data_IF_357999987391
#
_entry.id   IF_357999987391
#
_cell.length_a   1.000
_cell.length_b   1.000
_cell.length_c   1.000
_cell.angle_alpha   90.00
_cell.angle_beta   90.00
_cell.angle_gamma   90.00
#
_symmetry.space_group_name_H-M   'P 1'
#
loop_
_entity.id
_entity.type
_entity.pdbx_description
1 polymer ?
#
# COMPACT_ATOMS: atom_id res chain seq x y z
N UNK A 1 -5.29 -17.32 36.07
CA UNK A 1 -4.28 -16.16 36.60
C UNK A 1 -3.24 -16.35 35.57
N UNK A 2 -1.87 -17.18 35.44
CA UNK A 2 -0.78 -17.27 34.90
C UNK A 2 -1.20 -16.98 33.19
N UNK A 3 -2.16 -17.61 32.21
CA UNK A 3 -2.70 -17.12 30.74
C UNK A 3 -2.58 -15.79 31.02
N UNK A 4 -3.97 -15.50 31.44
CA UNK A 4 -3.93 -13.99 31.38
C UNK A 4 -3.29 -12.75 31.39
N UNK A 5 -1.47 -13.13 32.59
CA UNK A 5 -1.19 -12.00 32.11
C UNK A 5 0.16 -12.07 31.28
N UNK A 6 0.22 -13.59 30.92
CA UNK A 6 0.70 -14.03 29.61
C UNK A 6 0.53 -13.45 28.32
N UNK A 7 -1.21 -13.37 28.37
CA UNK A 7 -1.49 -12.68 27.07
C UNK A 7 -1.43 -10.79 27.12
N UNK A 8 -1.42 -10.92 28.21
CA UNK A 8 -1.70 -9.32 28.80
C UNK A 8 -0.10 -8.77 28.10
N UNK A 9 1.21 -9.51 28.88
CA UNK A 9 2.44 -9.05 28.17
C UNK A 9 2.51 -9.23 26.88
N UNK A 10 1.71 -10.09 26.02
CA UNK A 10 2.10 -10.29 24.79
C UNK A 10 1.21 -9.32 23.93
N UNK A 11 0.22 -9.29 24.33
CA UNK A 11 -0.98 -8.18 23.48
C UNK A 11 0.16 -6.46 23.97
N UNK A 12 0.45 -5.87 25.48
CA UNK A 12 1.10 -4.73 25.47
C UNK A 12 3.00 -5.13 24.16
N UNK A 13 3.56 -6.29 24.38
CA UNK A 13 4.22 -6.00 23.43
C UNK A 13 4.06 -6.25 21.90
N UNK A 14 3.12 -6.98 21.10
CA UNK A 14 2.90 -6.71 20.45
C UNK A 14 1.92 -5.12 19.64
N UNK A 15 1.19 -4.30 20.77
CA UNK A 15 0.85 -2.93 20.28
C UNK A 15 2.28 -1.80 20.59
N UNK A 16 3.16 -2.40 21.02
CA UNK A 16 4.38 -1.30 21.10
C UNK A 16 5.33 -1.63 19.88
N UNK A 17 4.67 -2.81 19.16
CA UNK A 17 6.03 -3.15 18.05
C UNK A 17 5.41 -2.61 16.90
N UNK A 18 4.02 -2.71 17.05
CA UNK A 18 3.04 -2.10 15.95
C UNK A 18 3.28 -0.63 15.72
N UNK A 19 3.21 -0.13 17.51
CA UNK A 19 3.15 1.54 17.30
C UNK A 19 4.20 2.07 16.89
N UNK A 20 5.82 1.22 17.26
CA UNK A 20 7.34 1.65 16.63
C UNK A 20 7.13 1.70 14.80
N UNK A 21 6.90 0.64 14.14
CA UNK A 21 6.57 0.68 12.95
C UNK A 21 5.83 1.42 12.37
N UNK A 22 4.49 1.75 12.88
CA UNK A 22 3.85 3.09 12.59
C UNK A 22 4.44 4.16 12.89
N UNK A 23 5.63 4.49 13.48
CA UNK A 23 5.98 5.82 13.71
C UNK A 23 7.29 5.66 12.66
N UNK A 24 8.10 4.70 12.42
CA UNK A 24 8.86 4.34 11.80
C UNK A 24 8.28 4.94 10.27
N UNK A 25 7.58 4.51 9.39
CA UNK A 25 6.85 4.45 7.96
C UNK A 25 6.04 5.76 8.28
N UNK A 26 5.87 6.42 9.20
CA UNK A 26 5.59 7.86 9.08
C UNK A 26 6.42 8.76 8.98
N UNK A 27 7.70 8.34 9.45
CA UNK A 27 8.81 9.42 9.46
C UNK A 27 9.36 8.73 8.36
N UNK A 28 9.60 7.99 7.45
CA UNK A 28 10.13 7.50 6.11
C UNK A 28 8.96 8.12 4.91
N UNK A 29 8.02 8.62 4.92
CA UNK A 29 7.27 8.73 3.89
C UNK A 29 6.52 7.90 3.26
N UNK A 30 7.04 6.28 3.97
CA UNK A 30 6.42 5.52 3.15
C UNK A 30 5.18 4.87 3.79
N UNK A 31 4.66 4.44 2.54
CA UNK A 31 2.88 3.86 2.65
C UNK A 31 3.43 2.29 2.04
N UNK A 32 2.56 1.21 3.10
CA UNK A 32 2.66 0.22 2.84
C UNK A 32 1.59 -0.47 1.80
N UNK A 33 1.45 -1.03 1.04
CA UNK A 33 0.15 -1.66 0.19
C UNK A 33 -0.25 -2.97 0.36
N UNK A 34 -1.31 -3.55 0.27
CA UNK A 34 -1.55 -4.89 0.24
C UNK A 34 -2.84 -5.42 -0.74
N UNK A 35 -2.31 -5.73 -1.70
CA UNK A 35 -3.72 -6.60 -2.81
C UNK A 35 -3.68 -7.86 -2.41
N UNK A 36 -5.36 -7.87 -2.25
CA UNK A 36 -5.69 -9.55 -2.85
C UNK A 36 -5.65 -9.42 -4.19
N UNK A 37 -5.07 -10.18 -4.89
CA UNK A 37 -5.64 -10.03 -6.50
C UNK A 37 -6.56 -10.84 -6.52
N UNK A 38 -6.88 -11.62 -5.91
CA UNK A 38 -8.68 -13.20 -6.30
C UNK A 38 -10.14 -11.85 -5.68
N UNK A 39 -9.63 -11.16 -4.55
CA UNK A 39 -11.10 -10.10 -4.36
C UNK A 39 -10.97 -9.11 -5.02
N UNK A 40 -10.07 -8.54 -5.39
CA UNK A 40 -9.50 -6.91 -6.21
C UNK A 40 -9.36 -5.84 -4.72
N UNK A 41 -9.17 -6.57 -3.62
CA UNK A 41 -9.74 -5.69 -1.99
C UNK A 41 -8.03 -5.02 -1.58
N UNK A 42 -7.84 -3.82 -2.06
CA UNK A 42 -6.61 -3.48 -1.10
C UNK A 42 -6.40 -2.74 -0.12
N UNK A 43 -5.46 -2.63 0.84
CA UNK A 43 -5.02 -1.83 1.58
C UNK A 43 -4.07 -1.05 1.40
N UNK A 44 -4.17 0.22 1.96
CA UNK A 44 -2.89 1.12 2.33
C UNK A 44 -2.99 1.46 3.17
N UNK A 45 -1.69 1.91 4.02
CA UNK A 45 -0.98 2.96 5.03
C UNK A 45 -1.03 3.90 4.11
N UNK A 46 -1.06 5.14 5.08
CA UNK A 46 -0.98 6.77 4.68
C UNK A 46 -1.62 7.18 3.16
N UNK A 47 -2.60 6.79 2.99
CA UNK A 47 -3.29 6.90 1.72
C UNK A 47 -3.46 8.51 1.73
N UNK A 48 -3.51 9.05 2.88
CA UNK A 48 -4.44 10.55 2.98
C UNK A 48 -2.74 11.13 2.67
N UNK A 49 -2.04 10.74 3.31
CA UNK A 49 -0.95 11.61 3.42
C UNK A 49 0.13 11.82 1.87
N UNK A 50 -0.36 10.67 1.02
CA UNK A 50 0.32 10.48 -0.36
C UNK A 50 -0.24 10.37 -1.15
N UNK A 51 -1.82 10.42 -1.22
CA UNK A 51 -3.10 10.64 -2.64
C UNK A 51 -3.74 11.76 -2.16
N UNK A 52 -4.13 12.39 -0.81
CA UNK A 52 -4.94 13.36 -0.79
C UNK A 52 -6.03 12.40 -0.70
N UNK A 53 -6.34 11.12 -0.19
CA UNK A 53 -7.72 10.38 -0.16
C UNK A 53 -8.16 9.42 0.95
N UNK A 54 -9.33 9.39 1.54
CA UNK A 54 -9.74 8.98 2.45
C UNK A 54 -9.65 7.62 2.55
N UNK A 55 -8.92 6.58 3.09
CA UNK A 55 -8.87 5.00 3.07
C UNK A 55 -10.27 4.40 2.44
N UNK A 56 -11.45 4.97 3.47
CA UNK A 56 -13.18 4.33 2.34
C UNK A 56 -13.33 4.58 1.38
N UNK A 57 -12.65 5.69 0.47
CA UNK A 57 -12.84 5.51 -1.14
C UNK A 57 -12.13 4.69 -1.61
N UNK A 58 -10.90 4.33 -1.07
CA UNK A 58 -9.73 3.15 -2.12
C UNK A 58 -10.19 1.32 -1.30
N UNK A 59 -10.67 1.28 -1.34
CA UNK A 59 -10.69 -0.38 -0.49
C UNK A 59 -10.73 -1.39 -1.60
N UNK A 60 -10.46 -0.94 -3.05
CA UNK A 60 -10.49 -1.93 -4.84
C UNK A 60 -9.10 -1.52 -5.26
N UNK A 61 -8.17 -2.09 -5.80
CA UNK A 61 -7.12 -1.43 -6.70
C UNK A 61 -7.94 -1.16 -7.97
N UNK A 62 -8.73 -1.80 -8.60
CA UNK A 62 -8.79 -2.11 -10.19
C UNK A 62 -10.03 -0.94 -10.02
N UNK A 63 -10.89 -1.01 -9.04
CA UNK A 63 -12.20 -0.05 -9.57
C UNK A 63 -11.75 1.16 -8.75
N UNK A 64 -11.08 1.92 -7.90
CA UNK A 64 -10.65 2.85 -6.99
C UNK A 64 -9.57 3.41 -7.11
N UNK A 65 -8.46 2.69 -7.26
CA UNK A 65 -7.10 3.21 -7.78
C UNK A 65 -6.88 3.40 -9.52
N UNK A 66 -6.81 2.08 -10.63
CA UNK A 66 -6.31 2.38 -11.79
C UNK A 66 -7.62 3.40 -12.51
N UNK A 67 -8.55 3.79 -11.94
CA UNK A 67 -9.33 5.28 -12.54
C UNK A 67 -8.03 6.57 -12.67
N UNK A 68 -7.53 6.50 -11.87
CA UNK A 68 -6.65 7.47 -11.30
C UNK A 68 -5.25 7.50 -11.53
N UNK A 69 -4.77 6.04 -12.31
CA UNK A 69 -3.57 6.26 -12.73
C UNK A 69 -3.25 7.06 -14.06
N UNK A 70 -2.48 7.61 -14.46
CA UNK A 70 -1.67 8.37 -15.91
C UNK A 70 -2.23 7.25 -16.72
N UNK A 71 -3.03 7.61 -18.11
CA UNK A 71 -3.34 6.42 -19.16
C UNK A 71 -2.07 5.88 -19.48
N UNK A 72 -1.09 6.94 -19.99
CA UNK A 72 0.47 6.94 -20.55
C UNK A 72 1.09 5.96 -19.27
N UNK A 73 1.05 5.69 -18.34
CA UNK A 73 1.76 4.83 -17.32
C UNK A 73 1.25 3.29 -17.28
N UNK A 74 -0.21 3.39 -17.59
CA UNK A 74 -1.16 2.03 -17.78
C UNK A 74 -0.15 0.47 -18.66
N UNK A 75 0.48 0.92 -19.12
CA UNK A 75 0.86 -0.02 -20.34
C UNK A 75 2.10 -0.75 -19.93
N UNK A 76 3.13 0.27 -19.04
CA UNK A 76 4.24 0.24 -18.00
C UNK A 76 4.22 -0.54 -16.77
N UNK A 77 3.00 0.21 -15.83
CA UNK A 77 2.46 -0.88 -14.79
C UNK A 77 2.05 -2.41 -15.25
N UNK A 78 1.03 -2.27 -15.87
CA UNK A 78 0.41 -3.77 -16.38
C UNK A 78 1.60 -5.01 -16.69
N UNK A 79 3.00 -4.78 -17.73
CA UNK A 79 3.99 -5.05 -18.16
C UNK A 79 4.64 -5.41 -17.06
N UNK A 80 5.34 -4.59 -15.85
CA UNK A 80 5.47 -4.92 -14.89
C UNK A 80 4.96 -6.05 -14.03
N UNK A 81 3.82 -5.83 -13.76
CA UNK A 81 3.32 -6.52 -12.93
C UNK A 81 2.93 -8.00 -13.05
N UNK A 82 2.71 -8.49 -14.73
CA UNK A 82 3.11 -9.64 -15.09
C UNK A 82 4.56 -10.42 -15.55
N UNK A 83 5.10 -9.22 -15.41
CA UNK A 83 6.38 -9.86 -15.29
C UNK A 83 6.88 -10.59 -13.62
N UNK A 84 6.50 -9.63 -12.64
CA UNK A 84 6.42 -9.96 -11.51
C UNK A 84 5.66 -11.40 -11.19
N UNK A 85 4.41 -11.13 -11.34
CA UNK A 85 3.53 -12.88 -11.23
C UNK A 85 4.19 -14.12 -11.73
N UNK A 86 5.05 -13.76 -13.14
CA UNK A 86 5.58 -14.56 -13.98
C UNK A 86 6.60 -15.22 -13.21
N UNK A 87 7.09 -14.47 -12.24
CA UNK A 87 8.66 -14.89 -11.65
C UNK A 87 9.65 -14.71 -11.90
N UNK A 88 9.28 -13.74 -13.27
CA UNK A 88 10.46 -13.30 -14.22
C UNK A 88 11.74 -11.90 -13.27
N UNK A 89 11.02 -11.05 -12.38
CA UNK A 89 11.78 -10.37 -11.30
C UNK A 89 11.28 -10.94 -10.15
N UNK A 90 12.74 -10.35 -9.32
CA UNK A 90 12.78 -11.23 -8.14
C UNK A 90 11.60 -9.95 -7.26
N UNK A 91 11.52 -9.13 -7.17
CA UNK A 91 10.19 -7.98 -6.74
C UNK A 91 9.86 -7.02 -7.64
N UNK A 92 8.35 -6.81 -7.69
CA UNK A 92 8.07 -5.33 -8.13
C UNK A 92 8.31 -4.55 -8.22
N UNK A 93 8.57 -3.30 -9.04
CA UNK A 93 9.40 -2.06 -8.81
C UNK A 93 8.95 -1.10 -9.83
N UNK A 94 7.93 -0.12 -9.69
CA UNK A 94 7.40 0.95 -10.61
C UNK A 94 7.57 2.13 -10.20
N UNK A 95 7.74 3.04 -11.14
CA UNK A 95 7.36 4.22 -10.72
C UNK A 95 6.46 4.88 -12.19
N UNK A 96 4.93 5.74 -11.20
CA UNK A 96 4.60 6.02 -12.15
C UNK A 96 3.45 7.17 -11.18
N UNK A 97 2.45 8.01 -12.17
CA UNK A 97 1.87 9.61 -11.76
C UNK A 97 0.14 8.86 -11.38
N UNK A 98 0.08 9.31 -10.00
CA UNK A 98 -1.24 8.77 -9.75
C UNK A 98 -2.12 10.63 -9.56
N UNK A 99 -3.56 10.77 -9.43
CA UNK A 99 -4.28 11.76 -9.62
C UNK A 99 -4.41 11.85 -7.87
N UNK A 100 -3.93 12.84 -7.76
CA UNK A 100 -4.39 13.34 -6.06
C UNK A 100 -5.36 13.99 -5.96
N UNK A 101 -6.13 13.59 -4.74
CA UNK A 101 -7.46 14.44 -4.36
C UNK A 101 -7.48 15.81 -4.41
N UNK A 102 -6.84 17.02 -4.78
CA UNK A 102 -6.52 17.58 -5.20
C UNK A 102 -6.68 18.43 -6.61
N UNK A 103 -6.40 16.93 -7.53
CA UNK A 103 -6.56 17.00 -8.59
C UNK A 103 -5.40 17.37 -9.82
N UNK A 104 -4.17 17.28 -9.47
CA UNK A 104 -2.55 17.29 -9.74
C UNK A 104 -2.16 16.29 -9.90
N UNK A 105 -1.00 16.00 -10.22
CA UNK A 105 0.11 14.29 -10.28
C UNK A 105 0.60 14.34 -9.73
N UNK A 106 0.60 13.50 -8.64
CA UNK A 106 2.31 12.57 -8.24
C UNK A 106 2.73 11.71 -9.05
N UNK A 107 4.12 11.88 -8.51
CA UNK A 107 4.65 10.50 -8.77
C UNK A 107 4.81 9.69 -7.76
N UNK A 108 4.65 8.34 -7.90
CA UNK A 108 4.45 7.21 -6.80
C UNK A 108 5.21 6.61 -7.30
N UNK A 109 6.56 5.73 -6.12
CA UNK A 109 7.32 4.92 -6.68
C UNK A 109 6.87 3.54 -5.45
N UNK A 110 6.37 2.09 -6.35
CA UNK A 110 5.57 1.22 -5.86
C UNK A 110 7.12 0.13 -6.14
N UNK A 111 6.97 -0.45 -4.82
CA UNK A 111 7.84 -1.61 -4.51
C UNK A 111 7.10 -2.88 -3.81
N UNK A 112 6.65 -4.10 -4.73
CA UNK A 112 5.75 -5.15 -4.00
C UNK A 112 6.82 -6.34 -4.27
N UNK A 113 6.15 -7.40 -3.41
CA UNK A 113 6.53 -8.84 -3.34
C UNK A 113 5.59 -9.67 -3.79
#
# INVERSE_FOLDING_TARGET
AQRSLELDAANQALCKSEARLALALKASELGLWDWNLQTDEVHHTQLQELFGLEPEYVTAMLRHLKPRLHPDDLPALKRALVEHLKGRTEDYQIEYRVRHGDGHWVWIEDRGR
#
